data_IF_195449031213
#
_entry.id   IF_195449031213
#
_cell.length_a   1.000
_cell.length_b   1.000
_cell.length_c   1.000
_cell.angle_alpha   90.00
_cell.angle_beta   90.00
_cell.angle_gamma   90.00
#
_symmetry.space_group_name_H-M   'P 1'
#
loop_
_entity.id
_entity.type
_entity.pdbx_description
1 polymer ?
#
# COMPACT_ATOMS: atom_id res chain seq x y z
N UNK A 1 -37.57 -18.36 86.10
CA UNK A 1 -36.29 -17.95 84.78
C UNK A 1 -36.60 -18.77 84.07
N UNK A 2 -36.46 -18.54 83.08
CA UNK A 2 -36.64 -19.72 81.73
C UNK A 2 -35.45 -19.50 80.73
N UNK A 3 -34.86 -20.65 81.07
CA UNK A 3 -33.26 -20.62 80.77
C UNK A 3 -33.85 -21.05 78.65
N UNK A 4 -33.58 -20.28 78.05
CA UNK A 4 -33.46 -20.61 76.49
C UNK A 4 -32.56 -21.06 75.80
N UNK A 5 -32.73 -22.05 75.69
CA UNK A 5 -31.17 -22.81 74.98
C UNK A 5 -31.71 -22.90 73.41
N UNK A 6 -30.23 -21.77 73.55
CA UNK A 6 -29.60 -21.74 72.27
C UNK A 6 -28.83 -23.13 71.45
N UNK A 7 -29.44 -23.81 70.84
CA UNK A 7 -28.54 -24.85 70.00
C UNK A 7 -27.48 -24.71 69.01
N UNK A 8 -25.87 -24.32 69.16
CA UNK A 8 -24.97 -23.89 68.85
C UNK A 8 -23.73 -24.05 69.43
N UNK A 9 -22.89 -24.45 68.89
CA UNK A 9 -20.85 -24.91 68.95
C UNK A 9 -20.79 -23.45 69.96
N UNK A 10 -20.42 -23.45 70.61
CA UNK A 10 -20.06 -22.25 72.07
C UNK A 10 -17.94 -22.35 72.53
N UNK A 11 -17.62 -21.06 72.31
CA UNK A 11 -16.36 -21.22 72.87
C UNK A 11 -16.48 -21.00 74.29
N UNK A 12 -15.78 -21.53 74.81
CA UNK A 12 -15.86 -21.83 76.58
C UNK A 12 -14.29 -21.22 76.77
N UNK A 13 -14.40 -20.14 77.47
CA UNK A 13 -12.94 -19.16 77.71
C UNK A 13 -12.74 -19.33 79.74
N UNK A 14 -12.60 -19.99 80.06
CA UNK A 14 -12.12 -20.21 82.14
C UNK A 14 -10.72 -19.85 81.97
N UNK A 15 -10.85 -18.72 83.13
CA UNK A 15 -9.98 -17.73 83.80
C UNK A 15 -10.05 -17.57 85.18
N UNK A 16 -8.55 -18.15 85.63
CA UNK A 16 -8.27 -18.47 87.34
C UNK A 16 -8.53 -16.84 88.22
N UNK A 17 -9.59 -16.96 89.41
CA UNK A 17 -9.43 -16.17 89.94
C UNK A 17 -8.83 -16.21 91.15
N UNK A 18 -7.28 -15.83 91.25
CA UNK A 18 -6.59 -15.91 92.23
C UNK A 18 -7.11 -15.15 93.71
N UNK A 19 -7.22 -15.56 94.75
CA UNK A 19 -7.42 -14.91 96.16
C UNK A 19 -6.31 -15.66 96.87
N UNK A 20 -5.54 -14.07 96.91
CA UNK A 20 -3.79 -14.96 97.46
C UNK A 20 -2.92 -15.49 96.09
N UNK A 21 -1.91 -16.50 96.62
CA UNK A 21 -1.31 -17.04 95.49
C UNK A 21 -1.73 -18.19 95.20
N UNK A 22 -3.68 -18.22 95.32
CA UNK A 22 -3.94 -19.91 94.97
C UNK A 22 -5.04 -19.26 93.82
N UNK A 23 -5.57 -20.13 92.83
CA UNK A 23 -6.71 -19.97 91.86
C UNK A 23 -7.74 -20.83 93.21
N UNK A 24 -8.53 -19.51 93.38
CA UNK A 24 -10.30 -20.41 94.40
C UNK A 24 -11.16 -20.38 93.70
N UNK A 25 -11.31 -19.77 92.35
CA UNK A 25 -12.60 -19.59 91.93
C UNK A 25 -12.33 -19.58 89.99
N UNK A 26 -13.24 -19.72 89.09
CA UNK A 26 -12.95 -19.84 87.90
C UNK A 26 -14.42 -18.96 87.51
N UNK A 27 -13.82 -18.01 86.20
CA UNK A 27 -15.02 -16.82 85.42
C UNK A 27 -14.67 -17.93 84.33
N UNK A 28 -16.26 -18.23 84.19
CA UNK A 28 -16.47 -19.19 82.75
C UNK A 28 -16.94 -18.17 81.98
N UNK A 29 -16.47 -17.80 80.52
CA UNK A 29 -17.40 -17.21 79.77
C UNK A 29 -17.22 -17.69 78.76
N UNK A 30 -19.04 -18.38 78.31
CA UNK A 30 -19.38 -19.16 77.45
C UNK A 30 -20.35 -17.97 75.91
N UNK A 31 -19.49 -17.83 75.21
CA UNK A 31 -19.98 -17.24 73.65
C UNK A 31 -20.72 -18.07 73.05
N UNK A 32 -21.87 -17.45 72.32
CA UNK A 32 -22.47 -18.20 71.45
C UNK A 32 -21.32 -18.26 69.99
N UNK A 33 -20.91 -19.01 69.09
CA UNK A 33 -19.88 -18.70 68.30
C UNK A 33 -20.71 -18.61 66.83
N UNK A 34 -21.96 -18.91 66.73
CA UNK A 34 -22.85 -18.25 65.62
C UNK A 34 -23.07 -16.77 65.06
N UNK A 35 -22.56 -16.37 66.38
CA UNK A 35 -22.82 -14.66 66.03
C UNK A 35 -21.19 -13.79 65.27
N UNK A 36 -20.64 -15.05 66.14
CA UNK A 36 -19.04 -14.40 65.71
C UNK A 36 -18.51 -15.28 64.01
N UNK A 37 -19.31 -16.35 63.64
CA UNK A 37 -18.90 -16.94 62.26
C UNK A 37 -20.09 -16.12 61.24
N UNK A 38 -21.25 -15.48 61.73
CA UNK A 38 -21.87 -14.80 60.95
C UNK A 38 -21.33 -13.56 60.43
N UNK A 39 -20.47 -12.58 61.44
CA UNK A 39 -19.61 -11.47 61.47
C UNK A 39 -18.97 -11.77 60.75
N UNK A 40 -18.07 -12.30 60.47
CA UNK A 40 -16.85 -12.87 59.45
C UNK A 40 -17.03 -13.12 58.17
N UNK A 41 -18.43 -13.75 58.29
CA UNK A 41 -18.89 -14.94 56.97
C UNK A 41 -19.16 -12.98 56.05
N UNK A 42 -19.99 -13.18 56.40
CA UNK A 42 -20.25 -11.60 55.89
C UNK A 42 -19.75 -10.40 55.52
N UNK A 43 -18.71 -10.33 56.46
CA UNK A 43 -17.19 -9.16 55.96
C UNK A 43 -16.73 -10.06 54.75
N UNK A 44 -16.32 -11.76 54.85
CA UNK A 44 -15.49 -11.85 53.80
C UNK A 44 -16.24 -12.12 52.31
N UNK A 45 -17.70 -12.23 52.36
CA UNK A 45 -18.49 -12.48 51.33
C UNK A 45 -18.44 -10.88 50.55
N UNK A 46 -18.50 -9.80 51.31
CA UNK A 46 -18.63 -8.22 51.16
C UNK A 46 -17.18 -8.13 49.90
N UNK A 47 -16.05 -9.00 50.47
CA UNK A 47 -14.90 -8.34 50.11
C UNK A 47 -14.70 -9.09 48.44
N UNK A 48 -15.71 -10.37 49.19
CA UNK A 48 -14.83 -11.50 48.14
C UNK A 48 -15.82 -10.56 46.24
N UNK A 49 -16.99 -9.90 46.70
CA UNK A 49 -17.97 -9.31 46.15
C UNK A 49 -17.06 -8.51 45.25
N UNK A 50 -16.61 -7.44 46.01
CA UNK A 50 -15.55 -6.42 45.37
C UNK A 50 -14.73 -6.59 44.44
N UNK A 51 -14.04 -7.64 44.58
CA UNK A 51 -12.29 -8.18 43.69
C UNK A 51 -13.61 -8.86 42.45
N UNK A 52 -14.36 -9.62 42.47
CA UNK A 52 -15.23 -10.13 41.44
C UNK A 52 -16.02 -8.96 40.54
N UNK A 53 -16.30 -7.99 41.41
CA UNK A 53 -16.71 -6.82 40.35
C UNK A 53 -15.84 -6.11 39.26
N UNK A 54 -14.34 -5.76 40.07
CA UNK A 54 -13.72 -5.30 39.42
C UNK A 54 -13.24 -6.40 38.35
N UNK A 55 -12.67 -7.50 38.57
CA UNK A 55 -12.85 -8.45 37.68
C UNK A 55 -13.52 -8.81 36.18
N UNK A 56 -14.78 -8.63 36.47
CA UNK A 56 -16.18 -8.65 35.76
C UNK A 56 -15.51 -7.34 34.71
N UNK A 57 -15.43 -6.32 35.32
CA UNK A 57 -15.46 -4.77 35.01
C UNK A 57 -14.07 -4.40 33.58
N UNK A 58 -13.10 -5.17 34.43
CA UNK A 58 -11.65 -5.25 32.97
C UNK A 58 -11.21 -6.34 32.02
N UNK A 59 -12.36 -7.14 32.62
CA UNK A 59 -12.30 -8.40 31.25
C UNK A 59 -13.53 -7.89 30.51
N UNK A 60 -15.01 -7.40 30.69
CA UNK A 60 -15.68 -6.45 29.96
C UNK A 60 -15.20 -5.81 28.88
N UNK A 61 -14.47 -4.71 29.72
CA UNK A 61 -13.89 -3.49 29.12
C UNK A 61 -12.21 -3.74 28.00
N UNK A 62 -11.64 -5.34 28.12
CA UNK A 62 -11.42 -5.80 27.41
C UNK A 62 -11.57 -6.39 26.34
N UNK A 63 -13.15 -6.74 26.61
CA UNK A 63 -13.31 -7.37 25.42
C UNK A 63 -13.73 -6.76 24.33
N UNK A 64 -14.65 -5.61 24.63
CA UNK A 64 -14.58 -4.26 23.95
C UNK A 64 -13.82 -3.92 23.20
N UNK A 65 -12.51 -3.41 23.93
CA UNK A 65 -11.59 -3.13 22.96
C UNK A 65 -10.68 -3.71 22.21
N UNK A 66 -10.57 -5.13 22.38
CA UNK A 66 -11.02 -5.88 21.33
C UNK A 66 -11.45 -6.78 20.07
N UNK A 67 -12.72 -6.30 20.48
CA UNK A 67 -13.88 -6.25 19.05
C UNK A 67 -14.00 -4.72 18.55
N UNK A 68 -13.25 -3.66 19.07
CA UNK A 68 -13.07 -2.40 18.50
C UNK A 68 -12.04 -2.53 17.63
N UNK A 69 -10.47 -2.41 18.23
CA UNK A 69 -9.30 -3.88 17.54
C UNK A 69 -9.95 -4.35 16.46
N UNK A 70 -10.56 -5.26 16.53
CA UNK A 70 -10.65 -5.73 15.26
C UNK A 70 -11.55 -5.52 14.04
N UNK A 71 -12.51 -4.53 14.67
CA UNK A 71 -13.10 -3.97 13.71
C UNK A 71 -12.78 -2.91 12.80
N UNK A 72 -11.67 -2.13 13.68
CA UNK A 72 -10.46 -1.42 12.84
C UNK A 72 -9.45 -1.79 12.19
N UNK A 73 -9.20 -2.84 12.49
CA UNK A 73 -8.16 -3.70 11.42
C UNK A 73 -8.99 -4.24 10.36
N UNK A 74 -9.81 -4.59 10.54
CA UNK A 74 -10.39 -5.00 9.09
C UNK A 74 -10.84 -4.24 8.36
N UNK A 75 -11.47 -2.92 8.62
CA UNK A 75 -11.52 -1.72 8.04
C UNK A 75 -9.99 -1.11 7.22
N UNK A 76 -9.28 -1.39 8.06
CA UNK A 76 -7.90 -0.76 7.15
C UNK A 76 -7.34 -1.57 6.30
N UNK A 77 -7.15 -2.81 6.81
CA UNK A 77 -7.07 -3.91 5.49
C UNK A 77 -7.78 -3.94 4.19
N UNK A 78 -8.91 -3.97 4.57
CA UNK A 78 -9.53 -3.58 2.89
C UNK A 78 -9.28 -2.01 2.14
N UNK A 79 -9.39 -0.88 2.69
CA UNK A 79 -8.64 0.11 2.26
C UNK A 79 -7.17 0.17 1.89
N UNK A 80 -6.22 -0.60 2.32
CA UNK A 80 -5.30 -1.13 2.64
C UNK A 80 -4.94 -1.49 1.26
N UNK A 81 -6.05 -2.81 0.93
CA UNK A 81 -5.32 -3.66 -0.23
C UNK A 81 -6.46 -3.01 -1.64
N UNK A 82 -7.54 -2.58 -0.93
CA UNK A 82 -8.54 -1.73 -1.94
C UNK A 82 -7.15 -0.49 -2.86
N UNK A 83 -6.18 0.26 -1.93
CA UNK A 83 -5.38 1.03 -2.49
C UNK A 83 -4.53 0.77 -3.37
N UNK A 84 -3.87 -0.42 -2.78
CA UNK A 84 -2.55 -1.30 -3.57
C UNK A 84 -3.34 -1.77 -4.61
N UNK A 85 -4.77 -2.56 -4.86
CA UNK A 85 -4.80 -2.56 -6.33
C UNK A 85 -5.21 -1.57 -6.95
N UNK A 86 -5.91 -0.55 -6.87
CA UNK A 86 -6.08 0.63 -7.53
C UNK A 86 -5.17 1.49 -8.18
N UNK A 87 -3.91 1.25 -6.59
CA UNK A 87 -2.72 1.62 -7.68
C UNK A 87 -1.47 0.96 -8.38
N UNK A 88 -1.77 -0.66 -8.13
CA UNK A 88 -1.69 -1.61 -9.36
C UNK A 88 -2.03 -1.03 -10.55
N UNK A 89 -3.24 -1.18 -10.61
CA UNK A 89 -3.82 -1.03 -11.75
C UNK A 89 -3.63 0.63 -12.31
N UNK A 90 -3.00 1.42 -12.11
CA UNK A 90 -2.68 2.44 -12.21
C UNK A 90 -1.27 2.83 -12.74
N UNK A 91 -0.29 1.83 -12.38
CA UNK A 91 0.91 1.48 -12.75
C UNK A 91 0.96 0.36 -13.76
N UNK A 92 -0.05 -0.26 -13.73
CA UNK A 92 0.19 -1.64 -15.28
C UNK A 92 -0.25 -0.74 -16.46
N UNK A 93 -1.39 0.36 -16.25
CA UNK A 93 -2.03 1.23 -17.74
C UNK A 93 -0.57 1.90 -18.12
N UNK A 94 0.06 3.10 -16.84
CA UNK A 94 0.62 3.51 -17.00
C UNK A 94 2.09 2.72 -17.94
N UNK A 95 2.67 1.55 -17.11
CA UNK A 95 3.48 1.24 -18.03
C UNK A 95 3.65 0.42 -19.36
N UNK A 96 1.85 0.12 -19.91
CA UNK A 96 1.34 -0.24 -21.10
C UNK A 96 1.22 1.31 -21.82
N UNK A 97 0.89 1.94 -21.01
CA UNK A 97 1.25 3.36 -22.02
C UNK A 97 2.86 4.16 -22.59
N UNK A 98 3.33 3.98 -21.22
CA UNK A 98 4.90 3.90 -22.25
C UNK A 98 5.55 2.89 -23.04
N UNK A 99 5.50 1.66 -22.75
CA UNK A 99 5.85 0.66 -23.63
C UNK A 99 5.18 1.08 -24.69
N UNK A 100 3.88 1.04 -25.45
CA UNK A 100 3.73 2.01 -26.76
C UNK A 100 4.00 3.18 -26.80
N UNK A 101 4.20 4.18 -26.31
CA UNK A 101 5.18 5.23 -26.47
C UNK A 101 6.42 5.32 -27.17
N UNK A 102 7.25 3.72 -26.36
CA UNK A 102 8.81 3.41 -26.55
C UNK A 102 8.64 3.35 -28.08
N UNK A 103 7.66 1.80 -28.37
CA UNK A 103 7.45 1.46 -29.68
C UNK A 103 7.55 2.98 -30.64
N UNK A 104 6.67 3.84 -30.67
CA UNK A 104 6.54 4.54 -31.40
C UNK A 104 7.90 5.94 -31.85
N UNK A 105 8.55 5.57 -30.20
CA UNK A 105 9.64 6.91 -30.52
C UNK A 105 10.46 5.99 -31.30
N UNK A 106 10.84 4.67 -30.80
CA UNK A 106 12.03 3.64 -31.62
C UNK A 106 11.20 4.00 -32.77
N UNK A 107 10.14 3.08 -33.22
CA UNK A 107 10.10 3.66 -34.64
C UNK A 107 9.99 5.17 -35.73
N UNK A 108 9.82 6.13 -34.95
CA UNK A 108 10.09 7.34 -35.51
C UNK A 108 11.74 8.07 -35.89
N UNK A 109 12.16 7.50 -34.73
CA UNK A 109 13.88 7.78 -34.57
C UNK A 109 14.46 6.84 -36.11
N UNK A 110 13.70 5.32 -35.85
CA UNK A 110 13.84 4.41 -37.41
C UNK A 110 13.44 4.90 -38.70
N UNK A 111 12.72 5.85 -38.61
CA UNK A 111 12.03 6.19 -39.66
C UNK A 111 12.73 7.42 -40.14
N UNK A 112 13.57 8.45 -39.33
CA UNK A 112 14.22 9.61 -39.37
C UNK A 112 15.60 8.93 -39.61
N UNK A 113 16.04 7.94 -39.44
CA UNK A 113 17.45 7.81 -40.04
C UNK A 113 17.68 6.85 -41.09
N UNK A 114 16.56 6.50 -41.67
CA UNK A 114 16.17 5.70 -42.78
C UNK A 114 16.35 6.81 -43.48
N UNK A 115 15.52 7.80 -43.39
CA UNK A 115 14.98 8.83 -44.12
C UNK A 115 16.08 9.83 -45.01
N UNK A 116 17.53 10.12 -43.16
CA UNK A 116 18.27 10.64 -43.66
C UNK A 116 19.45 9.76 -44.95
N UNK A 117 19.29 8.81 -44.87
CA UNK A 117 20.69 7.45 -45.50
C UNK A 117 19.48 7.98 -46.52
N UNK A 118 18.16 7.56 -47.25
CA UNK A 118 18.01 7.78 -48.13
C UNK A 118 18.07 8.98 -48.80
N UNK A 119 17.76 9.86 -48.30
CA UNK A 119 18.61 11.12 -49.49
C UNK A 119 19.75 11.49 -49.41
N UNK A 120 20.44 10.97 -48.20
CA UNK A 120 22.22 11.51 -48.69
C UNK A 120 22.55 10.67 -49.67
N UNK A 121 21.74 9.60 -49.98
CA UNK A 121 22.26 8.85 -51.51
C UNK A 121 22.06 9.47 -52.89
N UNK A 122 20.92 10.11 -53.01
CA UNK A 122 21.18 10.76 -54.66
C UNK A 122 21.65 11.88 -54.56
N UNK A 123 21.71 12.96 -53.03
CA UNK A 123 22.89 14.07 -52.88
C UNK A 123 24.27 14.03 -53.37
N UNK A 124 24.80 12.97 -53.27
CA UNK A 124 26.30 12.50 -52.77
C UNK A 124 26.72 12.88 -54.47
N UNK A 125 26.18 11.84 -55.34
CA UNK A 125 25.84 12.10 -56.76
C UNK A 125 25.86 13.22 -57.53
N UNK A 126 25.37 14.06 -57.11
CA UNK A 126 24.41 15.26 -57.54
C UNK A 126 25.78 16.67 -57.08
N UNK A 127 26.57 16.63 -55.88
CA UNK A 127 27.57 16.63 -55.63
C UNK A 127 28.93 16.82 -56.25
N UNK A 128 28.77 15.22 -56.44
CA UNK A 128 30.46 15.05 -57.24
C UNK A 128 30.22 15.27 -58.47
N UNK A 129 28.68 15.26 -58.97
CA UNK A 129 29.05 15.93 -60.31
C UNK A 129 28.81 17.49 -60.40
N UNK A 130 28.61 18.11 -59.71
CA UNK A 130 28.76 19.79 -59.41
C UNK A 130 30.08 20.31 -59.23
N UNK A 131 31.23 18.98 -58.74
CA UNK A 131 32.49 19.78 -58.37
C UNK A 131 33.16 19.06 -59.97
N UNK A 132 32.49 18.06 -60.17
CA UNK A 132 33.29 17.32 -61.78
C UNK A 132 32.96 18.50 -62.59
N UNK A 133 32.04 19.38 -62.68
CA UNK A 133 32.03 20.38 -63.99
C UNK A 133 32.79 21.65 -63.60
N UNK A 134 32.60 21.99 -62.20
CA UNK A 134 33.65 22.70 -62.14
C UNK A 134 35.06 22.77 -62.52
N UNK A 135 35.46 21.49 -63.37
CA UNK A 135 37.00 21.38 -63.78
C UNK A 135 37.33 21.86 -64.82
N UNK A 136 38.23 22.79 -65.37
CA UNK A 136 38.80 22.96 -66.00
C UNK A 136 38.66 21.72 -67.35
N UNK A 137 38.48 22.16 -68.96
CA UNK A 137 38.89 21.35 -70.11
C UNK A 137 37.91 19.81 -70.24
N UNK A 138 36.47 20.30 -69.58
CA UNK A 138 35.21 18.89 -70.20
C UNK A 138 35.19 19.23 -71.94
N UNK A 139 35.13 18.15 -72.25
CA UNK A 139 34.53 18.23 -73.87
C UNK A 139 32.68 18.03 -73.48
N UNK A 140 31.88 18.54 -74.05
CA UNK A 140 30.47 18.68 -74.42
C UNK A 140 29.67 17.43 -73.87
N UNK A 141 30.25 15.93 -74.40
CA UNK A 141 29.96 15.20 -74.31
C UNK A 141 30.01 14.76 -72.20
N UNK A 142 30.76 14.75 -71.92
CA UNK A 142 31.26 14.47 -70.45
C UNK A 142 30.07 15.79 -69.39
N UNK A 143 30.30 16.81 -69.79
CA UNK A 143 29.37 17.94 -69.49
C UNK A 143 27.79 17.47 -69.49
N UNK A 144 27.30 16.74 -70.74
CA UNK A 144 25.96 16.47 -70.86
C UNK A 144 25.76 14.95 -70.03
N UNK A 145 26.95 14.11 -69.57
CA UNK A 145 26.69 12.93 -69.00
C UNK A 145 26.46 13.93 -67.48
N UNK A 146 27.05 14.60 -66.92
CA UNK A 146 27.03 14.64 -65.36
C UNK A 146 25.77 16.07 -65.11
N UNK A 147 25.53 16.69 -66.60
CA UNK A 147 24.25 17.54 -66.08
C UNK A 147 23.14 16.26 -66.20
N UNK A 148 22.97 15.09 -66.71
CA UNK A 148 21.72 13.78 -66.60
C UNK A 148 22.16 13.16 -65.06
N UNK A 149 23.08 13.17 -64.62
CA UNK A 149 23.41 12.70 -63.33
C UNK A 149 22.72 13.41 -62.22
N UNK A 150 23.12 14.52 -62.67
CA UNK A 150 22.32 15.96 -61.76
C UNK A 150 20.56 15.68 -61.98
N UNK A 151 20.17 15.70 -62.82
CA UNK A 151 18.82 15.69 -63.29
C UNK A 151 18.30 13.98 -62.48
N UNK A 152 18.88 13.16 -63.08
CA UNK A 152 18.00 11.99 -62.39
C UNK A 152 17.62 11.54 -61.14
N UNK A 153 19.14 12.02 -60.26
CA UNK A 153 18.97 12.52 -58.95
C UNK A 153 17.67 13.15 -58.10
N UNK A 154 18.19 14.76 -58.80
CA UNK A 154 17.23 15.49 -58.29
C UNK A 154 15.63 15.06 -58.47
N UNK A 155 15.50 14.44 -59.82
CA UNK A 155 14.12 13.76 -59.25
C UNK A 155 13.76 12.42 -58.50
N UNK A 156 14.96 11.89 -58.61
CA UNK A 156 14.39 10.80 -57.32
C UNK A 156 14.32 11.42 -55.80
N UNK A 157 15.51 12.86 -55.20
CA UNK A 157 14.93 13.24 -54.59
C UNK A 157 13.23 13.80 -54.19
N UNK A 158 13.10 14.54 -54.90
CA UNK A 158 11.66 14.69 -55.31
C UNK A 158 10.75 13.71 -55.11
N UNK A 159 10.40 12.68 -55.68
CA UNK A 159 9.90 11.36 -55.19
C UNK A 159 10.26 10.90 -54.00
N UNK A 160 11.44 11.18 -53.40
CA UNK A 160 11.42 10.66 -51.85
C UNK A 160 11.06 11.82 -51.08
N UNK A 161 10.65 13.28 -51.42
CA UNK A 161 10.35 14.32 -50.39
C UNK A 161 8.84 14.09 -50.47
N UNK A 162 8.39 13.67 -51.59
CA UNK A 162 6.37 13.51 -51.86
C UNK A 162 6.67 12.28 -50.59
N UNK A 163 7.20 11.04 -51.01
CA UNK A 163 7.25 9.98 -50.05
C UNK A 163 7.22 10.25 -48.56
N UNK A 164 7.95 11.12 -48.28
CA UNK A 164 7.93 11.44 -46.87
C UNK A 164 6.90 12.24 -46.11
N UNK A 165 5.91 13.05 -46.68
CA UNK A 165 5.23 13.91 -47.02
C UNK A 165 4.06 13.50 -47.08
N UNK A 166 3.89 12.54 -47.53
CA UNK A 166 2.57 11.33 -48.05
C UNK A 166 2.56 10.62 -46.74
N UNK A 167 3.60 9.75 -45.80
CA UNK A 167 3.83 9.04 -44.54
C UNK A 167 3.51 9.87 -43.30
N UNK A 168 4.04 11.35 -42.98
CA UNK A 168 3.82 12.32 -42.69
C UNK A 168 2.13 13.09 -42.74
N UNK A 169 1.31 13.15 -43.41
CA UNK A 169 0.06 12.95 -43.85
C UNK A 169 -0.74 12.05 -42.95
N UNK A 170 -0.32 10.55 -43.45
CA UNK A 170 -1.06 9.43 -43.17
C UNK A 170 -0.95 9.81 -41.44
N UNK A 171 0.40 9.41 -40.97
CA UNK A 171 0.27 9.70 -39.17
C UNK A 171 -0.66 10.49 -39.03
N UNK A 172 -0.49 12.12 -39.41
CA UNK A 172 -1.47 13.24 -38.60
C UNK A 172 -2.83 12.95 -39.04
N UNK A 173 -3.25 12.33 -39.74
CA UNK A 173 -5.04 11.85 -39.83
C UNK A 173 -4.97 10.42 -39.22
N UNK A 174 -3.84 9.92 -39.02
CA UNK A 174 -4.23 8.75 -37.66
C UNK A 174 -4.41 9.29 -36.70
N UNK A 175 -3.85 9.90 -36.05
CA UNK A 175 -3.87 10.90 -34.75
C UNK A 175 -5.52 11.44 -34.63
N UNK A 176 -6.04 11.89 -36.12
CA UNK A 176 -7.74 12.55 -36.02
C UNK A 176 -8.73 11.58 -35.61
N UNK A 177 -8.19 10.55 -36.08
CA UNK A 177 -9.21 9.93 -35.73
C UNK A 177 -9.45 8.64 -34.39
N UNK A 178 -8.05 8.88 -33.80
CA UNK A 178 -7.93 8.13 -32.56
C UNK A 178 -8.58 8.91 -31.23
N UNK A 179 -8.80 10.33 -32.05
CA UNK A 179 -9.46 11.23 -30.78
C UNK A 179 -10.42 11.53 -31.11
N UNK A 180 -11.98 10.92 -31.97
CA UNK A 180 -13.10 11.05 -31.88
C UNK A 180 -13.59 10.05 -30.90
#
# INVERSE_FOLDING_TARGET
MQCMIMEGERLNTQSPILVGTKPVYFLQVVTPTDRIYLKINSVLFTEGIKMFSLLTGTTAAIIVLVFLLRKWYSILQEEVTKRTRDLNESNYKLMKANESLKIKDEAQNQFINVAAHELRTPIQPILNAIYLLQSANLSTVKKNQYMDIIKRNTEKLGRLAEDILDVTRIESNSLKLINE
#
